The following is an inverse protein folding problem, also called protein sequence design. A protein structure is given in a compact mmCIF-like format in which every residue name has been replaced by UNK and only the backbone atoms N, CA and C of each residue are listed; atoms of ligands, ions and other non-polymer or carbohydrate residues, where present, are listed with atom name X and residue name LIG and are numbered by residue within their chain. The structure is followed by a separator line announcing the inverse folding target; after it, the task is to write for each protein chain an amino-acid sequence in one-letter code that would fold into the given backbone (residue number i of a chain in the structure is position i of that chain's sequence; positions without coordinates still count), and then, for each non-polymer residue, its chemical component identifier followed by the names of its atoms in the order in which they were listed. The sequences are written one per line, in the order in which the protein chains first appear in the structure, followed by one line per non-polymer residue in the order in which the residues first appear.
data_IF_672333921969
#
_entry.id   IF_672333921969
#
_cell.length_a   1.000
_cell.length_b   1.000
_cell.length_c   1.000
_cell.angle_alpha   90.00
_cell.angle_beta   90.00
_cell.angle_gamma   90.00
#
_symmetry.space_group_name_H-M   'P 1'
#
loop_
_entity.id
_entity.type
_entity.pdbx_description
1 polymer ?
#
# COMPACT_ATOMS: atom_id res chain seq x y z
N UNK A 1 53.33 58.80 21.56
CA UNK A 1 53.05 57.45 22.36
C UNK A 1 51.59 58.11 23.12
N UNK A 2 51.07 56.40 22.84
CA UNK A 2 49.27 55.88 23.90
C UNK A 2 48.39 56.21 22.66
N UNK A 3 47.93 55.19 21.80
CA UNK A 3 47.28 54.96 21.34
C UNK A 3 46.09 53.85 22.19
N UNK A 4 44.92 54.24 22.04
CA UNK A 4 43.64 53.69 22.47
C UNK A 4 43.36 51.62 22.58
N UNK A 5 43.39 51.45 23.84
CA UNK A 5 42.66 50.16 23.98
C UNK A 5 41.28 50.06 24.64
N UNK A 6 40.59 50.32 23.82
CA UNK A 6 39.17 49.78 23.42
C UNK A 6 38.67 47.88 23.41
N UNK A 7 38.73 47.72 24.74
CA UNK A 7 38.19 46.48 24.70
C UNK A 7 36.80 45.94 24.10
N UNK A 8 36.87 44.57 23.95
CA UNK A 8 35.87 44.12 22.92
C UNK A 8 35.43 42.94 23.70
N UNK A 9 34.37 43.28 24.12
CA UNK A 9 33.31 42.55 25.17
C UNK A 9 33.19 41.20 24.18
N UNK A 10 33.90 39.94 24.43
CA UNK A 10 33.07 38.37 23.72
C UNK A 10 31.97 38.36 23.88
N UNK A 11 31.29 38.56 21.93
CA UNK A 11 29.95 38.41 21.94
C UNK A 11 29.72 37.13 22.16
N UNK A 12 29.02 36.78 23.17
CA UNK A 12 28.39 35.27 22.99
C UNK A 12 27.90 34.66 21.78
N UNK A 13 28.37 33.77 21.54
CA UNK A 13 27.68 33.09 20.46
C UNK A 13 26.22 31.99 20.98
N UNK A 14 25.05 32.79 20.47
CA UNK A 14 24.02 32.72 20.74
C UNK A 14 23.23 31.37 20.03
N UNK A 15 23.97 29.89 20.23
CA UNK A 15 23.68 28.73 20.01
C UNK A 15 22.08 28.86 19.64
N UNK A 16 21.66 29.12 18.37
CA UNK A 16 20.64 28.99 17.67
C UNK A 16 20.13 27.66 18.19
N UNK A 17 19.02 27.23 19.54
CA UNK A 17 18.75 25.96 19.43
C UNK A 17 17.63 25.75 18.50
N UNK A 18 18.31 24.30 17.75
CA UNK A 18 17.34 23.81 16.71
C UNK A 18 16.07 23.67 17.39
N UNK A 19 15.28 23.90 16.39
CA UNK A 19 13.64 23.41 16.59
C UNK A 19 13.45 21.92 17.10
N UNK A 20 12.83 22.07 17.82
CA UNK A 20 12.40 20.63 18.40
C UNK A 20 11.82 19.76 17.64
N UNK A 21 12.40 18.75 17.62
CA UNK A 21 12.48 17.73 16.13
C UNK A 21 11.22 17.36 17.05
N UNK A 22 10.38 16.38 15.36
CA UNK A 22 8.79 15.63 15.87
C UNK A 22 8.87 14.71 16.77
N UNK A 23 8.59 14.38 17.83
CA UNK A 23 8.53 13.12 18.51
C UNK A 23 8.30 12.19 18.05
N UNK A 24 7.58 12.33 16.98
CA UNK A 24 7.05 11.04 16.07
C UNK A 24 6.68 11.40 14.66
N UNK A 25 6.99 10.65 13.76
CA UNK A 25 6.78 10.45 11.98
C UNK A 25 6.05 9.32 11.53
N UNK A 26 4.95 9.68 10.69
CA UNK A 26 4.94 8.54 9.98
C UNK A 26 5.27 8.63 8.85
N UNK A 27 6.06 7.26 8.49
CA UNK A 27 6.43 7.02 6.67
C UNK A 27 5.58 6.96 5.77
N UNK A 28 4.56 6.54 5.80
CA UNK A 28 3.46 6.99 4.90
C UNK A 28 3.13 8.48 4.59
N UNK A 29 3.02 9.32 5.35
CA UNK A 29 2.74 10.40 5.37
C UNK A 29 4.11 11.18 4.35
N UNK A 30 5.25 10.33 4.95
CA UNK A 30 6.21 11.06 4.04
C UNK A 30 6.36 10.64 2.70
N UNK A 31 5.58 10.06 2.26
CA UNK A 31 5.24 9.12 1.00
C UNK A 31 4.41 10.19 -0.10
N UNK A 32 3.44 10.95 0.84
CA UNK A 32 2.42 12.10 0.34
C UNK A 32 2.88 13.16 0.18
N UNK A 33 4.04 13.88 0.95
CA UNK A 33 4.40 15.39 1.36
C UNK A 33 4.80 15.77 -0.30
N UNK A 34 4.96 17.18 -0.72
CA UNK A 34 5.28 17.59 -1.33
C UNK A 34 6.70 17.81 -1.52
N UNK A 35 8.02 18.03 -2.86
CA UNK A 35 9.25 18.09 -2.53
C UNK A 35 9.18 19.27 -1.91
N UNK A 36 8.81 19.88 -1.50
CA UNK A 36 9.63 21.58 -0.54
C UNK A 36 9.27 21.51 0.70
N UNK A 37 8.30 20.51 0.92
CA UNK A 37 7.84 20.18 2.46
C UNK A 37 8.92 18.90 2.92
N UNK A 38 9.49 18.37 2.22
CA UNK A 38 10.31 16.97 2.48
C UNK A 38 11.72 17.42 2.21
N UNK A 39 12.29 18.29 1.89
CA UNK A 39 13.22 19.11 1.66
C UNK A 39 13.61 19.72 2.92
N UNK A 40 12.49 20.82 3.30
CA UNK A 40 12.70 21.35 5.17
C UNK A 40 12.53 20.47 6.16
N UNK A 41 11.98 19.05 5.77
CA UNK A 41 12.18 18.19 6.96
C UNK A 41 13.34 17.51 6.50
N UNK A 42 13.99 17.10 5.97
CA UNK A 42 15.63 17.54 5.69
C UNK A 42 16.10 18.53 5.97
N UNK A 43 16.35 19.41 5.75
CA UNK A 43 16.80 20.41 6.58
C UNK A 43 16.58 20.48 7.69
N UNK A 44 15.83 20.37 8.72
CA UNK A 44 15.66 20.16 10.20
C UNK A 44 16.34 18.78 10.49
N UNK A 45 15.79 17.82 10.05
CA UNK A 45 17.10 16.69 10.30
C UNK A 45 18.65 16.94 9.99
N UNK A 46 19.00 17.89 9.54
CA UNK A 46 20.45 17.78 8.88
C UNK A 46 20.74 16.56 8.16
N UNK A 47 19.78 16.39 7.53
CA UNK A 47 20.08 15.54 6.14
C UNK A 47 20.69 15.74 5.11
N UNK A 48 22.09 15.23 4.83
CA UNK A 48 22.38 15.56 3.54
C UNK A 48 21.83 15.13 2.75
N UNK A 49 20.86 16.49 1.23
CA UNK A 49 20.50 16.30 0.43
C UNK A 49 21.58 16.22 -0.50
N UNK A 50 21.99 14.80 -1.08
CA UNK A 50 22.47 15.14 -2.72
C UNK A 50 21.85 15.09 -3.69
N UNK A 51 22.38 15.74 -4.78
CA UNK A 51 21.33 16.36 -6.29
C UNK A 51 21.34 15.02 -6.65
N UNK A 52 21.47 13.85 -6.53
CA UNK A 52 21.02 12.86 -7.46
C UNK A 52 20.30 11.22 -6.65
N UNK A 53 19.92 11.84 -5.65
CA UNK A 53 18.94 11.24 -4.72
C UNK A 53 17.86 11.14 -5.27
N UNK A 54 17.04 10.23 -5.49
CA UNK A 54 15.95 9.91 -5.66
C UNK A 54 14.87 9.88 -4.58
N UNK A 55 13.91 10.91 -4.93
CA UNK A 55 12.97 10.75 -3.80
C UNK A 55 13.08 10.15 -2.57
N UNK A 56 12.55 8.81 -2.76
CA UNK A 56 12.82 7.71 -2.05
C UNK A 56 13.58 7.18 -1.07
N UNK A 57 14.72 7.87 -1.90
CA UNK A 57 16.19 7.40 -1.20
C UNK A 57 16.59 8.53 0.04
N UNK A 58 15.63 9.63 -0.39
CA UNK A 58 15.66 11.05 0.44
C UNK A 58 14.94 10.43 1.84
N UNK A 59 14.10 9.84 1.32
CA UNK A 59 12.54 9.63 2.64
C UNK A 59 13.59 8.49 3.70
N UNK A 60 14.43 7.55 2.79
CA UNK A 60 14.53 6.39 3.93
C UNK A 60 16.11 6.48 4.12
N UNK A 61 16.96 8.11 3.98
CA UNK A 61 17.78 8.75 4.52
C UNK A 61 16.91 9.74 5.79
N UNK A 62 16.30 10.21 5.99
CA UNK A 62 15.91 11.40 6.75
C UNK A 62 14.95 9.81 7.91
N UNK A 63 14.87 8.99 7.70
CA UNK A 63 14.03 7.76 8.72
C UNK A 63 15.51 7.58 9.20
N UNK A 64 16.32 6.73 8.60
CA UNK A 64 17.43 6.69 9.12
C UNK A 64 18.25 7.69 9.83
N UNK A 65 18.07 9.28 9.69
CA UNK A 65 18.85 10.32 10.76
C UNK A 65 17.44 10.62 11.98
N UNK A 66 16.20 10.58 11.19
CA UNK A 66 15.10 10.55 12.82
C UNK A 66 15.86 9.56 13.92
N UNK A 67 15.77 8.35 13.82
CA UNK A 67 15.50 7.09 14.13
C UNK A 67 16.55 7.43 15.42
N UNK A 68 18.01 7.36 15.20
CA UNK A 68 19.07 7.69 16.28
C UNK A 68 19.12 9.14 17.29
N UNK A 69 18.08 10.20 16.96
CA UNK A 69 17.81 11.24 17.58
C UNK A 69 16.30 11.16 18.78
N UNK A 70 15.75 9.90 18.60
CA UNK A 70 14.58 9.29 19.54
C UNK A 70 13.44 9.65 19.28
N UNK A 71 13.20 10.13 17.31
CA UNK A 71 12.06 10.40 17.31
C UNK A 71 11.56 8.81 16.46
N UNK A 72 10.33 8.58 17.20
CA UNK A 72 9.24 7.82 17.02
C UNK A 72 9.22 7.34 15.77
N UNK A 73 9.40 6.25 14.84
CA UNK A 73 8.72 6.52 13.41
C UNK A 73 7.84 5.55 13.02
N UNK A 74 6.33 5.81 12.33
CA UNK A 74 5.13 4.66 12.29
C UNK A 74 5.50 4.48 11.27
N UNK A 75 5.01 3.06 11.14
CA UNK A 75 4.39 2.97 9.38
C UNK A 75 3.10 1.83 9.47
N UNK A 76 2.55 1.82 8.38
CA UNK A 76 1.74 0.68 7.79
C UNK A 76 1.76 0.16 6.27
N UNK A 77 1.77 -1.06 6.07
CA UNK A 77 2.24 -1.55 5.22
C UNK A 77 1.33 -3.03 5.15
N UNK A 78 1.70 -3.57 3.72
CA UNK A 78 1.21 -4.99 3.13
C UNK A 78 2.09 -5.86 3.60
N UNK A 79 2.32 -6.59 4.20
CA UNK A 79 3.53 -8.01 4.49
C UNK A 79 3.81 -8.42 3.03
N UNK A 80 4.45 -8.41 2.37
CA UNK A 80 4.74 -9.41 1.63
C UNK A 80 5.93 -10.09 1.52
N UNK A 81 6.21 -11.51 1.47
CA UNK A 81 6.90 -12.26 1.48
C UNK A 81 8.07 -12.51 0.22
N UNK A 82 9.25 -12.09 0.57
CA UNK A 82 10.08 -12.27 -0.76
C UNK A 82 10.76 -13.87 -0.65
N UNK A 83 10.78 -13.82 0.77
CA UNK A 83 11.66 -15.55 1.48
C UNK A 83 10.67 -16.00 1.82
N UNK A 84 11.06 -17.20 1.99
CA UNK A 84 10.60 -18.10 3.59
C UNK A 84 11.02 -17.28 4.91
N UNK A 85 12.20 -16.59 5.12
CA UNK A 85 12.74 -16.27 6.10
C UNK A 85 12.72 -14.90 6.22
N UNK A 86 12.08 -14.36 5.12
CA UNK A 86 12.46 -12.63 4.76
C UNK A 86 11.28 -11.57 4.52
N UNK A 87 10.40 -11.37 5.09
CA UNK A 87 9.06 -10.47 4.84
C UNK A 87 9.73 -8.84 5.03
N UNK A 88 8.87 -8.34 3.67
CA UNK A 88 8.60 -6.90 3.78
C UNK A 88 7.22 -6.06 3.88
N UNK A 89 7.41 -5.12 4.37
CA UNK A 89 5.80 -4.21 4.37
C UNK A 89 6.33 -3.14 2.93
N UNK A 90 5.20 -3.57 1.85
CA UNK A 90 4.95 -2.84 1.14
C UNK A 90 3.79 -1.69 1.34
N UNK A 91 4.20 -0.85 0.37
CA UNK A 91 3.29 0.23 0.29
C UNK A 91 2.19 0.29 -0.60
N UNK A 92 0.79 0.23 -0.45
CA UNK A 92 -0.33 0.25 -1.02
C UNK A 92 -0.74 1.36 -2.09
N UNK A 93 0.16 2.53 -1.80
CA UNK A 93 0.13 3.60 -2.41
C UNK A 93 1.31 3.83 -3.53
N UNK A 94 1.82 3.08 -3.37
CA UNK A 94 2.92 2.78 -4.94
C UNK A 94 3.11 1.53 -5.33
N UNK A 95 1.65 0.98 -4.94
CA UNK A 95 1.26 -0.15 -6.44
C UNK A 95 2.15 -1.40 -5.73
N UNK A 96 2.60 -1.08 -3.96
CA UNK A 96 4.05 -2.80 -3.38
C UNK A 96 5.13 -2.38 -4.75
N UNK A 97 5.62 -1.07 -5.46
CA UNK A 97 6.47 -1.00 -5.36
C UNK A 97 7.68 -0.86 -4.98
N UNK A 98 8.79 -1.81 -4.77
CA UNK A 98 10.54 -1.85 -4.12
C UNK A 98 11.00 -0.53 -4.24
N UNK A 99 10.20 -0.06 -2.86
CA UNK A 99 11.46 1.29 -2.71
C UNK A 99 12.38 0.90 -1.87
N UNK A 100 13.35 2.17 -1.48
CA UNK A 100 14.63 2.08 -0.38
C UNK A 100 14.03 2.39 0.44
N UNK A 101 13.00 2.88 1.16
CA UNK A 101 12.31 2.71 2.51
C UNK A 101 11.57 1.63 2.99
N UNK A 102 11.57 0.24 2.38
CA UNK A 102 10.44 -0.77 2.48
C UNK A 102 11.10 -0.93 3.43
N UNK A 103 10.37 -1.73 4.62
CA UNK A 103 10.58 -1.94 5.90
C UNK A 103 10.77 -3.73 5.93
N UNK A 104 11.83 -4.28 6.27
CA UNK A 104 11.90 -5.57 6.96
C UNK A 104 11.56 -6.22 8.06
N UNK A 105 10.84 -7.04 7.85
CA UNK A 105 9.74 -7.84 8.93
C UNK A 105 10.72 -8.79 9.63
N UNK A 106 11.14 -9.18 10.51
CA UNK A 106 11.68 -9.71 11.33
C UNK A 106 10.77 -11.19 11.43
N UNK A 107 11.74 -12.29 11.32
CA UNK A 107 10.98 -13.63 11.59
C UNK A 107 10.71 -13.72 12.69
N UNK A 108 11.05 -13.69 13.87
CA UNK A 108 10.38 -13.45 14.80
C UNK A 108 9.15 -13.06 15.25
N UNK A 109 8.83 -11.85 14.35
CA UNK A 109 7.27 -11.16 14.69
C UNK A 109 6.46 -11.86 13.82
N UNK A 110 7.24 -12.37 12.50
CA UNK A 110 5.98 -13.39 11.59
C UNK A 110 5.62 -14.43 12.10
N UNK A 111 6.32 -14.95 13.10
CA UNK A 111 6.29 -16.15 13.69
C UNK A 111 5.26 -15.93 15.03
N UNK A 112 5.85 -15.13 15.84
CA UNK A 112 5.20 -14.69 16.99
C UNK A 112 3.66 -14.24 16.81
N UNK A 113 3.13 -13.48 15.95
CA UNK A 113 2.07 -13.02 15.40
C UNK A 113 1.52 -14.15 14.37
N UNK A 114 1.92 -15.43 14.13
CA UNK A 114 1.69 -16.29 13.17
C UNK A 114 1.16 -15.15 12.10
N UNK A 115 1.78 -14.38 10.86
CA UNK A 115 1.44 -13.09 10.22
C UNK A 115 1.54 -13.83 8.43
N UNK A 116 0.66 -13.64 7.80
CA UNK A 116 0.76 -14.50 6.38
C UNK A 116 1.00 -13.11 5.61
N UNK A 117 1.05 -13.40 4.30
CA UNK A 117 0.84 -12.59 3.35
C UNK A 117 -0.11 -11.98 2.99
N UNK A 118 -0.30 -10.47 2.84
CA UNK A 118 -1.51 -10.04 1.96
C UNK A 118 -1.69 -9.10 3.65
N UNK A 119 -1.50 -9.58 4.99
CA UNK A 119 -1.95 -8.51 6.16
C UNK A 119 -1.34 -7.10 6.17
N UNK A 120 -2.44 -6.37 6.86
CA UNK A 120 -2.12 -4.62 6.67
C UNK A 120 -1.68 -4.88 8.62
N UNK A 121 -0.11 -4.47 8.61
CA UNK A 121 0.66 -4.24 9.56
C UNK A 121 0.90 -2.50 9.80
N UNK A 122 0.47 -2.42 11.05
CA UNK A 122 1.23 -1.12 11.43
C UNK A 122 2.27 -1.21 12.52
N UNK A 123 3.15 -0.47 13.29
CA UNK A 123 4.42 -0.26 13.70
C UNK A 123 5.21 0.66 14.28
N UNK A 124 6.07 0.36 14.61
CA UNK A 124 7.39 1.37 14.57
C UNK A 124 8.30 1.11 14.41
N UNK A 125 9.02 1.75 13.60
CA UNK A 125 10.63 0.91 13.10
C UNK A 125 11.73 0.98 14.23
N UNK A 126 13.08 0.63 13.77
CA UNK A 126 14.19 0.44 14.18
C UNK A 126 14.57 0.46 12.98
N UNK A 127 16.63 0.92 13.47
CA UNK A 127 17.50 0.55 12.58
C UNK A 127 18.23 -0.82 12.33
N UNK A 128 18.65 -1.53 11.54
CA UNK A 128 19.15 -2.45 11.01
C UNK A 128 20.02 -3.09 12.27
N UNK A 129 20.19 -4.04 12.62
CA UNK A 129 21.32 -4.22 13.33
C UNK A 129 22.40 -5.76 12.26
N UNK A 130 23.70 -5.50 12.66
CA UNK A 130 24.19 -6.30 11.93
C UNK A 130 24.33 -6.46 10.69
N UNK A 131 23.46 -7.48 10.28
CA UNK A 131 23.09 -8.44 8.56
C UNK A 131 22.27 -7.80 8.18
N UNK A 132 21.15 -6.69 8.71
CA UNK A 132 19.95 -6.28 8.05
C UNK A 132 20.64 -5.24 7.43
N UNK A 133 20.30 -4.93 6.01
CA UNK A 133 20.05 -4.07 5.07
C UNK A 133 18.94 -2.91 5.21
N UNK A 134 18.07 -3.71 5.43
CA UNK A 134 16.60 -2.52 5.41
C UNK A 134 16.48 -1.81 6.79
N UNK A 135 15.66 -0.86 7.10
CA UNK A 135 15.30 -0.46 8.22
C UNK A 135 14.11 -1.55 8.54
N UNK A 136 13.81 -1.98 9.46
CA UNK A 136 13.27 -3.16 10.21
C UNK A 136 12.16 -2.53 10.96
N UNK A 137 10.94 -3.00 10.96
CA UNK A 137 10.16 -3.16 12.24
C UNK A 137 10.52 -3.65 13.60
N UNK A 138 10.57 -2.41 14.53
CA UNK A 138 10.41 -2.68 15.82
C UNK A 138 9.53 -3.86 16.63
N UNK A 139 8.30 -2.87 16.38
CA UNK A 139 7.29 -3.31 17.14
C UNK A 139 5.73 -3.14 16.66
N UNK A 140 5.14 -4.37 16.87
CA UNK A 140 3.73 -4.39 16.00
C UNK A 140 2.65 -3.74 16.83
N UNK A 141 2.29 -3.05 16.07
CA UNK A 141 1.12 -1.84 16.98
C UNK A 141 -0.65 -2.23 16.68
N UNK A 142 -0.09 -2.58 15.42
CA UNK A 142 -1.56 -3.16 14.77
C UNK A 142 -1.41 -4.15 14.11
N UNK A 143 -2.42 -5.22 13.42
CA UNK A 143 -2.84 -5.92 12.45
C UNK A 143 -4.43 -5.93 12.04
N UNK A 144 -4.37 -5.63 10.64
CA UNK A 144 -5.67 -5.61 10.62
C UNK A 144 -6.69 -4.22 10.95
N UNK A 145 -5.51 -3.47 11.30
CA UNK A 145 -6.56 -2.69 12.50
C UNK A 145 -6.78 -2.82 13.81
N UNK A 146 -6.55 -4.27 14.23
CA UNK A 146 -6.89 -4.29 15.51
C UNK A 146 -5.84 -4.26 15.99
N UNK A 147 -5.95 -3.78 17.71
CA UNK A 147 -4.59 -3.98 18.25
C UNK A 147 -3.62 -5.30 18.37
N UNK A 148 -2.38 -5.11 18.42
CA UNK A 148 -1.73 -6.49 18.05
C UNK A 148 -1.68 -7.56 19.51
N UNK A 149 -2.20 -6.80 20.28
CA UNK A 149 -2.36 -7.54 22.02
C UNK A 149 -3.96 -8.31 21.92
N UNK A 150 -4.49 -7.57 21.15
CA UNK A 150 -5.65 -8.14 21.00
C UNK A 150 -6.07 -9.56 19.68
N UNK A 151 -5.20 -9.32 18.49
CA UNK A 151 -4.67 -10.30 17.65
C UNK A 151 -5.18 -11.44 17.85
N UNK A 152 -5.69 -12.32 16.93
CA UNK A 152 -6.10 -13.86 16.83
C UNK A 152 -6.49 -14.54 15.56
N UNK A 153 -5.38 -14.69 14.97
CA UNK A 153 -5.05 -15.55 13.99
C UNK A 153 -6.93 -16.03 13.67
N UNK A 154 -7.14 -16.20 12.43
CA UNK A 154 -8.44 -16.32 11.93
C UNK A 154 -8.58 -17.67 11.41
N UNK A 155 -9.12 -18.80 11.03
CA UNK A 155 -9.18 -19.75 9.67
C UNK A 155 -8.54 -19.47 8.84
N UNK A 156 -7.59 -20.24 7.99
CA UNK A 156 -6.69 -20.26 7.03
C UNK A 156 -7.92 -20.12 5.73
N UNK A 157 -7.53 -19.33 5.18
CA UNK A 157 -8.51 -19.36 3.92
C UNK A 157 -8.99 -20.68 2.97
N UNK A 158 -7.82 -21.53 3.05
CA UNK A 158 -7.63 -22.57 2.53
C UNK A 158 -8.55 -24.10 3.58
N UNK A 159 -8.46 -23.02 4.34
CA UNK A 159 -9.59 -24.43 5.07
C UNK A 159 -10.96 -24.01 5.52
N UNK A 160 -11.50 -22.97 4.63
CA UNK A 160 -12.72 -22.57 4.74
C UNK A 160 -13.29 -23.89 3.93
N UNK A 161 -14.57 -24.17 4.02
CA UNK A 161 -15.68 -24.77 3.05
C UNK A 161 -16.29 -23.74 1.87
N UNK A 162 -15.29 -24.30 0.69
CA UNK A 162 -16.37 -23.65 -0.52
C UNK A 162 -17.93 -24.04 -0.51
N UNK A 163 -18.66 -23.30 -0.58
CA UNK A 163 -20.47 -23.25 -1.07
C UNK A 163 -20.34 -22.63 -2.11
N UNK A 164 -21.16 -22.95 -2.78
CA UNK A 164 -21.81 -22.04 -4.01
C UNK A 164 -22.51 -20.79 -3.63
N UNK A 165 -21.58 -19.65 -4.79
CA UNK A 165 -22.80 -18.39 -3.88
C UNK A 165 -23.68 -18.08 -3.75
N UNK A 166 -23.89 -17.56 -2.69
CA UNK A 166 -25.09 -16.99 -2.07
C UNK A 166 -24.60 -15.58 -2.07
N UNK A 167 -26.41 -14.81 -1.61
CA UNK A 167 -26.39 -13.43 -1.90
C UNK A 167 -26.22 -12.95 -2.76
N UNK A 168 -27.59 -12.23 -3.86
CA UNK A 168 -27.03 -11.44 -4.73
C UNK A 168 -26.22 -10.45 -4.86
N UNK A 169 -25.62 -9.74 -5.19
CA UNK A 169 -25.12 -8.52 -5.92
C UNK A 169 -25.95 -7.74 -6.76
N UNK A 170 -26.71 -7.00 -6.27
CA UNK A 170 -27.38 -6.15 -7.14
C UNK A 170 -26.53 -5.07 -7.63
N UNK A 171 -26.57 -4.57 -9.17
CA UNK A 171 -26.19 -3.94 -9.70
C UNK A 171 -27.38 -2.53 -10.15
N UNK A 172 -28.23 -2.80 -10.66
CA UNK A 172 -29.12 -1.78 -11.13
C UNK A 172 -29.49 -1.01 -9.68
N UNK A 173 -29.35 0.45 -10.33
CA UNK A 173 -29.66 1.85 -9.35
C UNK A 173 -29.54 2.90 -10.09
N UNK A 174 -30.41 3.87 -9.87
CA UNK A 174 -31.06 5.11 -10.40
C UNK A 174 -29.74 6.26 -10.78
N UNK A 175 -28.98 6.30 -9.72
CA UNK A 175 -27.92 7.07 -9.39
C UNK A 175 -26.47 6.63 -11.05
N UNK A 176 -26.29 5.64 -11.10
CA UNK A 176 -25.21 5.41 -12.13
C UNK A 176 -26.53 5.06 -13.25
N UNK A 177 -27.63 4.74 -13.36
CA UNK A 177 -28.39 4.07 -14.38
C UNK A 177 -27.71 3.50 -15.51
N UNK A 178 -27.18 2.77 -15.12
CA UNK A 178 -26.16 1.80 -15.94
C UNK A 178 -27.34 0.82 -17.04
N UNK A 179 -27.58 1.14 -18.19
CA UNK A 179 -28.08 0.18 -19.36
C UNK A 179 -27.24 -1.62 -18.99
N UNK A 180 -25.99 -1.31 -18.29
CA UNK A 180 -25.25 -2.43 -18.70
C UNK A 180 -25.28 -3.67 -17.38
N UNK A 181 -25.38 -2.68 -16.30
CA UNK A 181 -25.61 -2.98 -14.65
C UNK A 181 -26.77 -4.08 -14.87
N UNK A 182 -28.14 -3.43 -15.55
CA UNK A 182 -28.91 -4.05 -15.74
C UNK A 182 -28.88 -5.29 -16.63
N UNK A 183 -28.27 -5.20 -17.69
CA UNK A 183 -28.12 -6.56 -18.40
C UNK A 183 -27.76 -7.41 -17.91
N UNK A 184 -26.35 -7.21 -17.25
CA UNK A 184 -26.00 -8.52 -16.32
C UNK A 184 -26.84 -8.66 -15.12
N UNK A 185 -27.79 -7.92 -14.79
CA UNK A 185 -28.65 -8.57 -13.29
C UNK A 185 -29.57 -9.83 -14.15
N UNK A 186 -30.16 -9.28 -15.46
CA UNK A 186 -30.89 -9.82 -15.74
C UNK A 186 -30.64 -11.19 -16.79
N UNK A 187 -29.22 -11.37 -17.19
CA UNK A 187 -28.56 -12.46 -18.28
C UNK A 187 -27.56 -13.18 -17.04
N UNK A 188 -27.16 -12.41 -17.03
CA UNK A 188 -25.75 -13.38 -15.54
C UNK A 188 -25.66 -12.75 -14.49
N UNK A 189 -26.78 -12.75 -13.33
CA UNK A 189 -26.70 -12.54 -12.22
C UNK A 189 -25.20 -12.33 -11.52
N UNK A 190 -24.96 -11.78 -10.33
CA UNK A 190 -23.82 -11.82 -9.54
C UNK A 190 -24.17 -12.12 -8.13
N UNK A 191 -23.20 -12.94 -7.47
CA UNK A 191 -23.24 -13.52 -6.01
C UNK A 191 -22.45 -13.35 -5.42
N UNK A 192 -22.02 -13.33 -3.91
CA UNK A 192 -21.29 -13.34 -3.55
C UNK A 192 -20.62 -14.58 -3.43
N UNK A 193 -19.07 -14.10 -3.90
CA UNK A 193 -18.32 -15.63 -3.88
C UNK A 193 -18.52 -16.12 -5.36
N UNK A 194 -19.08 -15.53 -6.35
CA UNK A 194 -19.42 -15.81 -7.75
C UNK A 194 -18.12 -15.86 -8.23
N UNK A 195 -17.24 -16.92 -9.38
CA UNK A 195 -16.49 -16.40 -10.10
C UNK A 195 -16.88 -16.56 -11.79
N UNK A 196 -16.60 -14.93 -12.36
CA UNK A 196 -16.93 -14.89 -13.46
C UNK A 196 -15.54 -14.16 -14.36
N UNK A 197 -16.28 -14.62 -16.00
CA UNK A 197 -15.07 -14.35 -16.82
C UNK A 197 -16.02 -13.59 -18.35
N UNK A 198 -15.12 -12.47 -18.10
CA UNK A 198 -16.17 -11.44 -19.03
C UNK A 198 -15.08 -11.58 -20.55
N UNK A 199 -15.99 -11.90 -21.60
CA UNK A 199 -14.98 -12.61 -22.75
C UNK A 199 -15.50 -11.74 -23.69
N UNK A 200 -14.26 -10.76 -24.13
CA UNK A 200 -14.67 -9.61 -24.53
C UNK A 200 -13.52 -9.59 -25.62
N UNK A 201 -13.78 -9.26 -27.19
CA UNK A 201 -12.37 -8.86 -27.99
C UNK A 201 -11.96 -7.45 -28.28
N UNK A 202 -10.63 -6.85 -27.98
CA UNK A 202 -10.20 -5.59 -28.36
C UNK A 202 -11.37 -4.80 -28.57
N UNK A 203 -11.43 -3.66 -27.94
CA UNK A 203 -11.95 -2.48 -28.35
C UNK A 203 -13.57 -2.55 -28.39
N UNK A 204 -14.59 -3.66 -27.67
CA UNK A 204 -15.94 -3.69 -28.05
C UNK A 204 -16.24 -3.32 -26.21
N UNK A 205 -15.63 -2.29 -25.80
CA UNK A 205 -16.13 -1.55 -24.23
C UNK A 205 -16.01 -2.66 -23.27
N UNK A 206 -14.99 -3.77 -23.04
CA UNK A 206 -14.97 -4.41 -21.56
C UNK A 206 -14.64 -3.32 -20.46
N UNK A 207 -13.91 -2.49 -20.53
CA UNK A 207 -13.20 -1.46 -19.38
C UNK A 207 -14.43 -0.60 -19.14
N UNK A 208 -15.25 -0.15 -20.20
CA UNK A 208 -16.82 0.41 -19.76
C UNK A 208 -17.36 -0.16 -18.80
N UNK A 209 -17.67 -1.51 -19.13
CA UNK A 209 -18.44 -2.44 -18.51
C UNK A 209 -18.11 -3.20 -17.29
N UNK A 210 -16.49 -3.11 -17.05
CA UNK A 210 -15.91 -3.22 -15.76
C UNK A 210 -16.06 -2.03 -15.20
N UNK A 211 -16.25 -0.87 -15.62
CA UNK A 211 -16.34 0.34 -14.53
C UNK A 211 -17.39 0.71 -14.65
N UNK A 212 -18.64 0.20 -15.35
CA UNK A 212 -20.38 0.00 -14.81
C UNK A 212 -20.44 -0.63 -13.51
N UNK A 213 -19.97 -1.95 -13.56
CA UNK A 213 -20.25 -2.81 -12.60
C UNK A 213 -19.68 -2.29 -11.20
N UNK A 214 -18.44 -1.61 -11.76
CA UNK A 214 -17.25 -1.31 -9.99
C UNK A 214 -18.45 -0.11 -9.73
N UNK A 215 -18.93 0.91 -10.56
CA UNK A 215 -19.60 2.05 -9.58
C UNK A 215 -20.85 1.76 -8.90
N UNK A 216 -21.92 0.44 -9.98
CA UNK A 216 -22.99 -0.41 -8.78
C UNK A 216 -22.75 -0.72 -8.35
N UNK A 217 -21.50 -1.38 -7.91
CA UNK A 217 -21.25 -2.38 -6.98
C UNK A 217 -21.27 -1.11 -5.12
N UNK A 218 -20.30 -0.01 -6.06
CA UNK A 218 -19.76 0.53 -5.02
C UNK A 218 -21.16 1.59 -4.31
N UNK A 219 -21.91 2.12 -5.65
CA UNK A 219 -22.97 2.99 -4.68
C UNK A 219 -24.48 1.16 -4.31
N UNK A 220 -24.60 0.42 -4.47
CA UNK A 220 -25.72 -0.82 -4.19
C UNK A 220 -25.04 -1.61 -2.73
N UNK A 221 -23.55 -1.92 -2.48
CA UNK A 221 -23.08 -2.36 -1.83
C UNK A 221 -21.60 -1.70 -0.89
N UNK A 222 -21.70 -0.57 -0.40
CA UNK A 222 -20.70 -0.06 0.77
C UNK A 222 -19.83 -1.04 1.09
N UNK A 223 -20.59 -1.92 1.55
CA UNK A 223 -19.65 -2.97 2.63
C UNK A 223 -18.94 -3.49 2.02
N UNK A 224 -18.88 -3.90 0.79
CA UNK A 224 -18.50 -4.74 -0.10
C UNK A 224 -16.80 -4.30 -0.30
N UNK A 225 -15.97 -4.71 0.34
CA UNK A 225 -13.94 -4.33 -0.29
C UNK A 225 -14.12 -4.41 -1.80
N UNK A 226 -14.14 -3.28 -2.60
CA UNK A 226 -14.03 -3.92 -3.82
C UNK A 226 -12.56 -2.95 -4.45
N UNK A 227 -11.83 -4.27 -5.31
CA UNK A 227 -10.21 -4.65 -5.31
C UNK A 227 -10.31 -4.10 -7.26
N UNK A 228 -9.81 -3.32 -7.74
CA UNK A 228 -9.83 -3.47 -9.08
C UNK A 228 -7.69 -3.42 -9.38
N UNK A 229 -7.61 -4.95 -9.93
CA UNK A 229 -6.15 -4.87 -10.61
C UNK A 229 -6.05 -4.80 -11.85
N UNK A 230 -5.29 -3.95 -12.53
CA UNK A 230 -5.06 -3.67 -13.57
C UNK A 230 -3.45 -4.13 -14.18
N UNK A 231 -3.40 -5.19 -14.78
CA UNK A 231 -2.36 -5.78 -15.44
C UNK A 231 -1.83 -5.56 -16.61
N UNK A 232 -1.10 -5.39 -17.25
CA UNK A 232 -0.60 -5.22 -18.16
C UNK A 232 -1.28 -4.21 -19.43
N UNK A 233 -1.54 -2.95 -18.47
CA UNK A 233 -2.73 -2.03 -19.13
C UNK A 233 -2.05 -0.74 -19.37
N UNK A 234 -2.27 0.11 -20.03
CA UNK A 234 -2.04 1.72 -20.21
C UNK A 234 -2.38 2.51 -18.73
N UNK A 235 -1.13 3.70 -18.63
CA UNK A 235 -1.23 4.54 -17.88
C UNK A 235 -2.51 5.34 -17.68
N UNK A 236 -2.74 5.91 -19.25
CA UNK A 236 -3.64 6.55 -19.28
C UNK A 236 -5.26 6.00 -18.49
N UNK A 237 -5.50 4.62 -19.10
CA UNK A 237 -6.67 4.04 -18.42
C UNK A 237 -6.39 3.09 -16.68
N UNK A 238 -5.23 3.57 -16.40
CA UNK A 238 -5.20 3.28 -15.10
C UNK A 238 -5.86 4.56 -14.58
N UNK A 239 -5.49 5.99 -14.96
CA UNK A 239 -5.66 7.44 -14.07
C UNK A 239 -7.17 7.39 -14.47
N UNK A 240 -7.68 7.06 -15.62
CA UNK A 240 -9.07 7.68 -15.62
C UNK A 240 -10.19 6.21 -14.60
N UNK A 241 -9.62 5.12 -14.28
CA UNK A 241 -10.42 4.66 -13.81
C UNK A 241 -10.36 4.85 -11.83
N UNK A 242 -9.31 5.70 -12.11
CA UNK A 242 -8.62 6.22 -10.46
C UNK A 242 -9.94 7.39 -10.24
N UNK A 243 -9.55 8.41 -11.36
CA UNK A 243 -10.95 9.32 -11.36
C UNK A 243 -12.02 9.01 -11.08
N UNK A 244 -12.85 7.93 -11.59
CA UNK A 244 -14.01 8.09 -11.45
C UNK A 244 -14.50 6.69 -10.54
N UNK A 245 -13.89 5.64 -10.09
CA UNK A 245 -14.18 5.13 -9.06
C UNK A 245 -13.65 5.10 -7.81
N UNK A 246 -14.09 4.93 -6.66
CA UNK A 246 -13.17 5.11 -5.21
C UNK A 246 -13.51 3.42 -4.90
N UNK A 247 -12.70 3.55 -5.10
CA UNK A 247 -11.75 2.25 -4.63
C UNK A 247 -10.52 1.97 -4.09
N UNK A 248 -9.83 0.34 -3.85
CA UNK A 248 -8.38 0.36 -3.93
C UNK A 248 -8.61 -0.41 -5.35
N UNK A 249 -7.22 0.87 -5.74
CA UNK A 249 -7.00 0.48 -7.45
C UNK A 249 -5.41 -0.48 -7.19
N UNK A 250 -5.21 -0.84 -7.70
CA UNK A 250 -3.40 -1.50 -7.90
C UNK A 250 -3.48 -2.08 -9.22
N UNK A 251 -2.51 -1.49 -9.88
CA UNK A 251 -1.85 -2.15 -10.65
C UNK A 251 -0.42 -1.86 -11.41
N UNK A 252 -0.11 -2.59 -12.68
CA UNK A 252 1.40 -3.03 -13.12
C UNK A 252 0.84 -2.53 -14.72
N UNK A 253 1.64 -1.16 -14.87
CA UNK A 253 1.56 -1.20 -16.76
C UNK A 253 2.45 -1.55 -17.38
N UNK A 254 1.97 -1.93 -18.83
CA UNK A 254 2.49 -2.71 -19.35
C UNK A 254 4.52 -2.35 -19.74
N UNK A 255 5.05 -1.12 -19.33
CA UNK A 255 5.77 -0.53 -19.17
C UNK A 255 6.92 -1.47 -17.69
N UNK A 256 6.46 -2.22 -16.88
CA UNK A 256 6.73 -3.10 -15.89
C UNK A 256 7.00 -4.70 -16.33
N UNK A 257 8.18 -5.28 -15.71
CA UNK A 257 8.68 -6.81 -16.12
C UNK A 257 7.00 -7.77 -15.52
N UNK A 258 7.43 -9.19 -16.15
CA UNK A 258 6.52 -9.66 -15.90
C UNK A 258 6.19 -10.46 -14.60
N UNK A 259 7.47 -10.05 -13.96
CA UNK A 259 7.67 -11.03 -12.60
C UNK A 259 7.07 -9.68 -11.66
N UNK A 260 6.78 -8.59 -12.13
CA UNK A 260 6.25 -7.20 -11.35
C UNK A 260 4.67 -7.62 -11.41
N UNK A 261 4.19 -8.05 -12.24
CA UNK A 261 2.62 -8.60 -13.07
C UNK A 261 2.09 -9.50 -11.81
N UNK A 262 3.42 -10.47 -11.67
CA UNK A 262 2.92 -11.47 -10.67
C UNK A 262 2.85 -11.24 -9.59
N UNK A 263 3.98 -10.84 -9.32
CA UNK A 263 4.01 -9.96 -7.73
C UNK A 263 3.05 -9.34 -7.31
N UNK A 264 2.65 -8.30 -8.15
CA UNK A 264 1.29 -7.22 -7.72
C UNK A 264 -0.23 -8.34 -7.60
N UNK A 265 -0.14 -9.27 -8.56
CA UNK A 265 -1.36 -10.03 -8.64
C UNK A 265 -1.43 -11.03 -7.29
N UNK A 266 -0.37 -11.66 -6.89
CA UNK A 266 -0.53 -12.21 -5.97
C UNK A 266 -0.16 -11.93 -4.38
N UNK A 267 0.26 -10.83 -4.58
CA UNK A 267 -0.01 -9.97 -3.09
C UNK A 267 -1.47 -9.14 -3.42
N UNK A 268 -2.23 -8.75 -4.18
CA UNK A 268 -3.67 -8.44 -4.21
C UNK A 268 -4.53 -9.74 -3.83
N UNK A 269 -4.29 -10.71 -4.15
CA UNK A 269 -4.74 -12.36 -4.20
C UNK A 269 -4.93 -12.75 -2.16
N UNK A 270 -3.34 -12.22 -2.00
CA UNK A 270 -3.57 -12.64 -0.71
C UNK A 270 -3.87 -11.62 0.57
N UNK A 271 -4.03 -9.94 -0.63
CA UNK A 271 -4.99 -9.27 0.83
C UNK A 271 -6.24 -9.91 0.29
N UNK A 272 -7.09 -10.39 -0.79
CA UNK A 272 -8.54 -10.71 -0.73
C UNK A 272 -8.86 -11.44 0.36
N UNK A 273 -7.53 -12.76 0.41
CA UNK A 273 -8.07 -13.77 0.96
C UNK A 273 -7.94 -13.96 2.72
N UNK A 274 -6.85 -12.57 3.28
CA UNK A 274 -6.78 -11.94 4.46
C UNK A 274 -8.21 -11.53 4.60
N UNK A 275 -8.49 -10.31 3.87
CA UNK A 275 -10.18 -9.62 4.01
C UNK A 275 -11.05 -10.94 4.30
N UNK A 276 -11.20 -12.02 3.72
CA UNK A 276 -12.45 -13.13 3.42
C UNK A 276 -11.77 -13.55 4.87
N UNK A 277 -10.97 -13.99 5.50
CA UNK A 277 -10.62 -14.62 6.72
C UNK A 277 -11.29 -13.88 8.44
N UNK A 278 -11.51 -12.71 7.68
CA UNK A 278 -12.16 -11.18 8.42
C UNK A 278 -13.26 -11.54 8.39
N UNK A 279 -14.25 -12.28 7.84
CA UNK A 279 -15.49 -12.34 6.98
C UNK A 279 -15.81 -11.03 6.64
N UNK A 280 -15.40 -10.52 6.01
CA UNK A 280 -15.53 -9.59 4.69
C UNK A 280 -15.50 -10.20 3.03
N UNK A 281 -17.15 -9.29 2.77
CA UNK A 281 -17.02 -10.04 1.38
C UNK A 281 -15.73 -8.82 0.74
N UNK A 282 -15.41 -9.67 -0.46
CA UNK A 282 -14.57 -9.23 -1.31
C UNK A 282 -14.59 -9.27 -2.47
N UNK A 283 -14.54 -7.92 -3.46
CA UNK A 283 -15.13 -8.23 -4.93
C UNK A 283 -13.62 -7.80 -5.95
N UNK A 284 -12.81 -8.94 -6.35
CA UNK A 284 -11.58 -8.41 -6.84
C UNK A 284 -12.18 -8.36 -8.62
N UNK A 285 -12.38 -7.30 -9.23
CA UNK A 285 -12.13 -7.11 -10.62
C UNK A 285 -10.47 -7.34 -11.53
N UNK A 286 -10.01 -8.29 -12.04
CA UNK A 286 -9.10 -8.06 -12.40
C UNK A 286 -9.30 -7.81 -14.38
N UNK A 287 -7.91 -6.90 -14.85
CA UNK A 287 -8.20 -6.64 -16.36
C UNK A 287 -6.63 -6.78 -16.31
N UNK A 288 -6.39 -7.84 -17.23
CA UNK A 288 -6.75 -8.90 -17.67
C UNK A 288 -6.05 -10.27 -17.21
N UNK A 289 -6.92 -11.24 -16.98
CA UNK A 289 -6.66 -12.42 -16.78
C UNK A 289 -5.98 -13.04 -17.88
N UNK A 290 -5.94 -12.69 -19.28
CA UNK A 290 -4.96 -13.58 -20.26
C UNK A 290 -3.68 -12.62 -19.97
N UNK A 291 -3.38 -11.18 -19.84
CA UNK A 291 -2.22 -11.21 -19.43
C UNK A 291 -1.19 -11.62 -18.47
N UNK A 292 -2.47 -11.91 -17.39
CA UNK A 292 -1.59 -12.18 -16.44
C UNK A 292 -1.16 -13.83 -16.85
N UNK A 293 -2.23 -14.50 -17.23
CA UNK A 293 -1.62 -15.87 -17.99
C UNK A 293 -0.38 -16.00 -18.59
N UNK A 294 0.04 -14.78 -19.53
CA UNK A 294 0.76 -14.73 -20.29
C UNK A 294 2.34 -14.48 -19.17
N UNK A 295 2.02 -13.60 -18.07
CA UNK A 295 3.29 -13.61 -17.00
C UNK A 295 3.71 -14.36 -16.09
N UNK A 296 3.00 -15.51 -16.27
CA UNK A 296 3.20 -17.00 -15.44
C UNK A 296 3.73 -17.88 -16.51
N UNK A 297 3.71 -17.68 -17.66
CA UNK A 297 4.31 -18.57 -18.80
C UNK A 297 5.37 -18.56 -19.22
#
# INVERSE_FOLDING_TARGET
MEENAATFSDAGTVAVEAPPLPASLDLNELQTLTPAELDTLCQEFNVRVHPGRTRHQQIADLVRQALPRGTRVHVSGFLDQVTETFGVLRFPALNFLPVPEDVGVPRALVQRFRLRPGQQLAGTLRLPRDREKLIMLDEVTEIEGAPAAEWREPTAFDNLTPLFPDGRILLENSETNSISARAVDLLTPLGRGQRGLIVAAPRVGKTILLKEIAKAIRVNHPEIVLIILLVDERPEEVTDLQREVDCEIYNSTFDENCQRHVQVAELVLERAKRLVELKKDVVVLLDSITRLARGYN
#
